data_IF_405425303197
#
_entry.id   IF_405425303197
#
_cell.length_a   1.000
_cell.length_b   1.000
_cell.length_c   1.000
_cell.angle_alpha   90.00
_cell.angle_beta   90.00
_cell.angle_gamma   90.00
#
_symmetry.space_group_name_H-M   'P 1'
#
loop_
_entity.id
_entity.type
_entity.pdbx_description
1 polymer ?
#
# COMPACT_ATOMS: atom_id res chain seq x y z
N UNK A 1 6.38 -15.28 10.36
CA UNK A 1 4.57 -15.39 10.66
C UNK A 1 3.95 -14.22 10.34
N UNK A 2 2.78 -14.31 8.94
CA UNK A 2 1.85 -13.12 8.70
C UNK A 2 0.95 -13.03 10.52
N UNK A 3 0.53 -11.77 10.42
CA UNK A 3 0.06 -11.10 12.17
C UNK A 3 -1.15 -11.99 11.10
N UNK A 4 -1.78 -12.26 12.49
CA UNK A 4 -3.09 -12.39 12.42
C UNK A 4 -4.42 -11.24 12.42
N UNK A 5 -5.06 -11.21 10.91
CA UNK A 5 -5.80 -10.44 10.94
C UNK A 5 -6.51 -9.79 12.72
N UNK A 6 -6.93 -10.74 13.19
CA UNK A 6 -7.71 -9.69 15.05
C UNK A 6 -6.26 -9.06 15.75
N UNK A 7 -5.52 -9.44 15.63
CA UNK A 7 -4.19 -9.07 16.05
C UNK A 7 -4.16 -7.25 15.26
N UNK A 8 -4.02 -7.21 14.15
CA UNK A 8 -3.72 -5.84 13.08
C UNK A 8 -5.45 -5.00 13.29
N UNK A 9 -6.02 -5.50 13.76
CA UNK A 9 -7.57 -5.23 14.18
C UNK A 9 -7.30 -4.34 15.30
N UNK A 10 -7.09 -4.99 16.22
CA UNK A 10 -6.86 -4.90 17.35
C UNK A 10 -5.68 -3.46 17.86
N UNK A 11 -4.83 -3.69 17.38
CA UNK A 11 -3.59 -2.80 17.01
C UNK A 11 -4.25 -1.25 16.29
N UNK A 12 -4.79 -1.60 15.52
CA UNK A 12 -5.47 -0.06 14.48
C UNK A 12 -6.60 0.12 15.10
N UNK A 13 -7.65 -0.19 15.89
CA UNK A 13 -8.69 0.03 16.95
C UNK A 13 -7.80 1.35 18.22
N UNK A 14 -6.84 0.43 18.53
CA UNK A 14 -6.18 1.30 20.08
C UNK A 14 -5.16 2.23 18.91
N UNK A 15 -4.83 2.45 17.73
CA UNK A 15 -3.94 3.53 17.19
C UNK A 15 -5.37 4.32 16.96
N UNK A 16 -6.55 4.65 16.61
CA UNK A 16 -7.61 5.38 16.07
C UNK A 16 -7.84 6.07 17.80
N UNK A 17 -7.32 5.64 19.09
CA UNK A 17 -7.77 6.12 20.14
C UNK A 17 -6.42 6.89 20.90
N UNK A 18 -5.36 7.13 19.84
CA UNK A 18 -4.19 7.62 19.57
C UNK A 18 -3.39 7.45 20.66
N UNK A 19 -3.34 5.81 21.06
CA UNK A 19 -2.57 4.76 21.86
C UNK A 19 -1.00 4.77 20.99
N UNK A 20 0.01 5.15 21.16
CA UNK A 20 1.72 5.50 20.69
C UNK A 20 2.18 4.14 20.66
N UNK A 21 1.77 3.44 22.18
CA UNK A 21 2.38 2.39 21.84
C UNK A 21 2.16 1.14 21.43
N UNK A 22 0.33 1.29 20.38
CA UNK A 22 0.02 0.39 19.62
C UNK A 22 0.46 0.28 18.16
N UNK A 23 0.95 2.15 17.43
CA UNK A 23 1.90 2.15 16.80
C UNK A 23 3.00 1.47 16.65
N UNK A 24 3.50 1.72 17.89
CA UNK A 24 5.34 0.86 18.27
C UNK A 24 5.01 -0.71 18.13
N UNK A 25 3.90 -1.40 18.80
CA UNK A 25 3.48 -2.92 18.17
C UNK A 25 3.36 -3.02 16.94
N UNK A 26 2.48 -2.28 16.07
CA UNK A 26 2.26 -2.54 14.72
C UNK A 26 3.54 -2.52 13.71
N UNK A 27 4.31 -1.93 14.32
CA UNK A 27 5.80 -1.83 13.88
C UNK A 27 6.49 -2.63 13.80
N UNK A 28 7.09 -3.15 15.20
CA UNK A 28 7.28 -4.59 15.35
C UNK A 28 7.33 -5.79 15.22
N UNK A 29 6.17 -5.85 14.86
CA UNK A 29 5.34 -7.09 14.15
C UNK A 29 5.34 -6.96 12.33
N UNK A 30 5.10 -6.00 12.02
CA UNK A 30 5.27 -5.82 10.27
C UNK A 30 6.53 -4.99 9.88
N UNK A 31 7.39 -4.23 10.45
CA UNK A 31 8.74 -4.03 9.76
C UNK A 31 9.45 -4.71 9.14
N UNK A 32 9.95 -6.19 9.81
CA UNK A 32 10.62 -6.78 8.91
C UNK A 32 9.89 -7.05 7.30
N UNK A 33 8.79 -7.34 7.20
CA UNK A 33 8.72 -7.96 5.93
C UNK A 33 7.99 -6.87 5.03
N UNK A 34 7.59 -5.47 5.88
CA UNK A 34 7.05 -3.75 4.77
C UNK A 34 8.84 -3.51 4.77
N UNK A 35 9.39 -3.87 5.20
CA UNK A 35 11.25 -3.29 4.70
C UNK A 35 11.90 -3.82 3.97
N UNK A 36 11.39 -5.31 3.68
CA UNK A 36 11.72 -6.28 2.45
C UNK A 36 10.98 -5.98 1.45
N UNK A 37 10.01 -6.15 1.11
CA UNK A 37 8.76 -4.85 0.47
C UNK A 37 9.58 -3.69 -0.54
N UNK A 38 9.79 -2.52 0.79
CA UNK A 38 10.59 -1.22 0.36
C UNK A 38 11.80 -1.68 -0.49
N UNK A 39 12.71 -2.25 0.19
CA UNK A 39 13.53 -2.94 -0.43
C UNK A 39 14.10 -3.43 -1.83
N UNK A 40 13.08 -4.05 -1.81
CA UNK A 40 13.17 -4.78 -3.45
C UNK A 40 12.75 -3.88 -4.37
N UNK A 41 11.50 -3.03 -3.99
CA UNK A 41 10.96 -1.96 -4.85
C UNK A 41 12.29 -1.19 -4.91
N UNK A 42 12.73 -0.53 -4.24
CA UNK A 42 13.08 0.80 -4.04
C UNK A 42 15.36 0.28 -4.04
N UNK A 43 15.61 -0.81 -3.96
CA UNK A 43 16.84 -1.48 -4.12
C UNK A 43 17.90 -0.56 -3.93
N UNK A 44 17.70 0.22 -2.30
CA UNK A 44 18.67 1.28 -1.94
C UNK A 44 17.77 0.98 -0.26
N UNK A 45 18.55 0.60 0.14
CA UNK A 45 18.49 0.60 2.06
C UNK A 45 18.12 1.81 2.66
N UNK A 46 18.86 2.90 2.26
CA UNK A 46 18.48 4.09 3.06
C UNK A 46 16.98 4.66 2.45
N UNK A 47 16.91 4.85 1.00
CA UNK A 47 15.12 4.61 0.41
C UNK A 47 14.29 3.52 0.83
N UNK A 48 14.26 2.51 1.09
CA UNK A 48 13.50 1.17 2.02
C UNK A 48 13.13 1.91 3.25
N UNK A 49 14.59 2.82 4.20
CA UNK A 49 14.18 2.63 5.49
C UNK A 49 12.84 4.00 5.58
N UNK A 50 13.74 4.92 5.09
CA UNK A 50 12.80 6.30 4.36
C UNK A 50 11.25 5.96 4.03
N UNK A 51 10.94 5.54 3.29
CA UNK A 51 9.90 4.83 3.04
C UNK A 51 8.97 4.12 3.90
N UNK A 52 9.68 3.24 4.63
CA UNK A 52 9.26 2.46 5.59
C UNK A 52 8.83 3.52 6.88
N UNK A 53 8.97 4.70 7.19
CA UNK A 53 9.24 5.84 8.18
C UNK A 53 7.86 6.36 7.76
N UNK A 54 8.05 6.99 6.33
CA UNK A 54 6.88 7.94 5.94
C UNK A 54 5.62 6.98 6.09
N UNK A 55 5.33 5.39 5.72
CA UNK A 55 4.53 4.62 5.81
C UNK A 55 3.86 4.85 6.84
N UNK A 56 4.88 4.30 8.13
CA UNK A 56 4.35 4.35 9.60
C UNK A 56 3.65 5.84 10.12
N UNK A 57 4.56 6.57 9.82
CA UNK A 57 3.49 7.95 9.92
C UNK A 57 2.26 8.34 9.07
N UNK A 58 2.01 7.75 7.94
CA UNK A 58 0.82 7.75 7.25
C UNK A 58 -0.09 6.69 7.86
N UNK A 59 -0.17 5.75 8.14
CA UNK A 59 -0.49 4.31 8.74
C UNK A 59 -1.12 5.23 10.38
N UNK A 60 -0.07 5.32 10.88
CA UNK A 60 -0.59 6.04 12.18
C UNK A 60 -1.92 7.72 12.30
N UNK A 61 -1.63 8.39 11.02
CA UNK A 61 -2.71 9.47 10.50
C UNK A 61 -3.95 8.97 10.21
N UNK A 62 -3.89 8.33 9.25
CA UNK A 62 -5.21 7.33 8.80
C UNK A 62 -5.60 6.64 9.80
N UNK A 63 -5.40 5.66 10.86
CA UNK A 63 -5.92 4.98 11.62
C UNK A 63 -6.57 6.16 12.98
N UNK A 64 -5.68 7.40 13.61
CA UNK A 64 -6.61 8.13 13.61
C UNK A 64 -7.99 8.77 13.34
N UNK A 65 -7.77 8.75 12.03
CA UNK A 65 -8.95 9.69 11.68
C UNK A 65 -10.33 8.53 10.91
N UNK A 66 -10.31 7.53 11.97
CA UNK A 66 -11.51 6.62 12.21
C UNK A 66 -11.82 6.34 10.43
N UNK A 67 -11.43 6.19 9.59
CA UNK A 67 -11.23 5.58 7.88
C UNK A 67 -11.68 3.94 8.46
N UNK A 68 -12.61 3.55 9.02
CA UNK A 68 -13.10 1.63 8.72
C UNK A 68 -13.14 1.87 7.32
N UNK A 69 -11.58 1.18 6.83
CA UNK A 69 -11.34 1.01 5.41
C UNK A 69 -12.49 -0.08 5.21
N UNK A 70 -12.82 -0.28 3.78
CA UNK A 70 -13.31 -1.89 3.76
C UNK A 70 -12.52 -2.70 3.50
N UNK A 71 -11.32 -2.66 3.44
CA UNK A 71 -10.26 -3.63 3.55
C UNK A 71 -9.49 -4.33 4.35
N UNK A 72 -9.25 -5.31 4.12
CA UNK A 72 -8.52 -6.19 5.25
C UNK A 72 -7.42 -5.05 6.21
N UNK A 73 -6.75 -5.35 7.17
CA UNK A 73 -5.80 -4.46 7.27
C UNK A 73 -4.56 -4.68 6.70
N UNK A 74 -4.36 -6.04 6.83
CA UNK A 74 -2.72 -6.02 6.34
C UNK A 74 -2.50 -5.71 4.68
N UNK A 75 -3.89 -5.68 4.06
CA UNK A 75 -4.29 -5.29 2.87
C UNK A 75 -3.52 -3.91 2.50
N UNK A 76 -4.59 -3.04 3.47
CA UNK A 76 -4.29 -1.67 3.83
C UNK A 76 -3.27 -1.41 4.35
N UNK A 77 -2.24 -1.82 5.15
CA UNK A 77 -0.92 -1.18 5.61
C UNK A 77 -0.04 -1.68 4.03
N UNK A 78 -0.46 -2.72 3.68
CA UNK A 78 0.70 -3.24 2.96
C UNK A 78 0.63 -2.08 1.76
N UNK A 79 -0.38 -1.72 1.01
CA UNK A 79 -1.11 -1.06 0.24
C UNK A 79 -0.04 0.62 0.76
N UNK A 80 -0.51 1.06 1.62
CA UNK A 80 0.68 2.56 2.29
C UNK A 80 2.01 1.98 1.65
N UNK A 81 2.36 1.30 2.47
CA UNK A 81 3.63 1.14 2.66
C UNK A 81 4.48 1.12 0.99
N UNK A 82 3.23 0.14 0.45
CA UNK A 82 4.05 -0.12 -0.79
C UNK A 82 3.94 1.35 -1.91
N UNK A 83 3.18 2.27 -1.61
CA UNK A 83 2.91 3.42 -1.89
C UNK A 83 4.08 4.51 -1.65
N UNK A 84 4.34 4.64 -0.57
CA UNK A 84 5.42 4.85 0.09
C UNK A 84 6.94 4.83 -0.72
N UNK A 85 6.98 3.73 -1.13
CA UNK A 85 8.10 3.26 -1.81
C UNK A 85 8.20 3.28 -3.17
N UNK A 86 6.95 3.48 -3.96
CA UNK A 86 6.99 4.02 -5.59
C UNK A 86 6.62 5.61 -5.68
N UNK A 87 6.31 5.92 -4.32
CA UNK A 87 6.14 8.03 -4.85
C UNK A 87 7.56 8.26 -4.65
N UNK A 88 8.57 7.35 -3.65
CA UNK A 88 9.87 7.40 -3.77
C UNK A 88 10.61 7.46 -5.12
N UNK A 89 10.55 5.99 -5.28
CA UNK A 89 11.08 5.39 -6.70
C UNK A 89 10.41 6.48 -7.93
N UNK A 90 9.43 7.48 -7.86
CA UNK A 90 9.04 8.28 -8.70
C UNK A 90 10.17 9.32 -9.03
N UNK A 91 10.20 9.91 -7.63
CA UNK A 91 11.02 11.09 -6.90
C UNK A 91 12.15 11.34 -7.65
N UNK A 92 13.27 9.85 -7.48
CA UNK A 92 14.41 9.22 -8.21
C UNK A 92 14.68 9.28 -9.52
N UNK A 93 13.40 8.65 -10.35
CA UNK A 93 13.28 8.52 -11.50
C UNK A 93 12.52 9.26 -12.47
N UNK A 94 12.38 10.80 -11.91
CA UNK A 94 11.77 11.95 -12.54
C UNK A 94 12.27 12.39 -13.72
N UNK A 95 13.20 11.58 -13.98
CA UNK A 95 13.76 12.22 -15.67
C UNK A 95 13.21 10.96 -16.61
N UNK A 96 12.73 10.29 -16.61
CA UNK A 96 12.59 9.05 -17.30
C UNK A 96 11.35 7.99 -17.12
N UNK A 97 10.14 9.11 -17.25
CA UNK A 97 8.78 8.18 -16.66
C UNK A 97 7.99 7.79 -17.60
N UNK A 98 7.44 6.38 -18.59
CA UNK A 98 6.64 6.20 -19.50
C UNK A 98 5.51 5.65 -19.66
N UNK A 99 4.73 6.05 -20.26
CA UNK A 99 2.95 6.25 -20.75
C UNK A 99 2.43 4.34 -20.46
N UNK A 100 0.93 4.28 -19.73
CA UNK A 100 0.71 3.00 -19.25
C UNK A 100 -0.60 2.65 -20.11
N UNK A 101 -0.45 1.46 -20.36
CA UNK A 101 -1.81 0.51 -20.79
C UNK A 101 -2.72 0.29 -20.32
N UNK A 102 -3.92 0.70 -21.01
CA UNK A 102 -5.68 0.53 -19.88
C UNK A 102 -5.95 -1.22 -19.71
N UNK A 103 -5.07 -1.92 -20.49
CA UNK A 103 -5.20 -3.50 -20.61
C UNK A 103 -4.96 -4.58 -19.60
N UNK A 104 -3.52 -3.81 -19.44
CA UNK A 104 -2.56 -4.16 -18.14
C UNK A 104 -3.05 -4.22 -17.04
N UNK A 105 -3.63 -4.87 -15.88
CA UNK A 105 -4.33 -4.64 -14.43
C UNK A 105 -2.72 -4.12 -12.97
N UNK A 106 -1.59 -4.69 -14.53
CA UNK A 106 -0.18 -4.31 -13.09
C UNK A 106 -0.12 -2.57 -13.47
N UNK A 107 -0.19 -2.25 -15.07
CA UNK A 107 0.09 -1.38 -15.65
C UNK A 107 -1.00 -0.40 -14.89
N UNK A 108 -2.05 -0.75 -14.76
CA UNK A 108 -3.41 0.11 -14.14
C UNK A 108 -3.09 0.39 -12.61
N UNK A 109 -2.43 -1.30 -11.93
CA UNK A 109 -1.63 -0.67 -10.62
C UNK A 109 -0.71 0.59 -10.39
N UNK A 110 0.36 0.20 -11.50
CA UNK A 110 1.01 1.46 -11.38
C UNK A 110 0.40 2.88 -11.87
N UNK A 111 -0.83 3.10 -12.24
CA UNK A 111 -1.15 4.30 -12.67
C UNK A 111 -2.22 4.90 -11.53
N UNK A 112 -2.40 3.59 -10.95
CA UNK A 112 -3.62 3.95 -9.88
C UNK A 112 -2.57 4.46 -8.64
N UNK A 113 -1.16 4.01 -8.45
CA UNK A 113 -0.11 4.04 -7.59
C UNK A 113 0.95 5.30 -7.59
N UNK A 114 0.78 5.22 -8.97
CA UNK A 114 2.27 6.47 -9.81
C UNK A 114 1.35 7.49 -9.41
N UNK A 115 0.22 7.80 -9.79
CA UNK A 115 -0.47 9.40 -10.13
C UNK A 115 -1.41 9.49 -9.35
N UNK A 116 -1.80 8.54 -7.49
CA UNK A 116 -2.39 9.26 -6.37
C UNK A 116 -4.27 9.25 -7.43
N UNK A 117 -4.48 9.22 -8.13
CA UNK A 117 -6.27 8.94 -8.84
C UNK A 117 -6.97 8.31 -8.21
N UNK A 118 -8.30 9.02 -7.70
CA UNK A 118 -9.31 7.71 -6.95
C UNK A 118 -9.78 6.96 -8.20
N UNK A 119 -10.29 5.96 -7.65
CA UNK A 119 -10.93 4.92 -8.37
C UNK A 119 -12.00 5.39 -9.48
N UNK A 120 -12.60 6.58 -9.14
CA UNK A 120 -13.19 7.86 -10.30
C UNK A 120 -12.82 8.46 -11.29
N UNK A 121 -11.46 8.63 -10.89
CA UNK A 121 -10.25 9.41 -11.96
C UNK A 121 -10.23 8.23 -13.21
N UNK A 122 -9.85 7.26 -12.93
CA UNK A 122 -9.29 5.96 -13.30
C UNK A 122 -11.01 5.85 -14.42
N UNK A 123 -11.66 4.82 -13.48
CA UNK A 123 -13.12 5.05 -14.67
C UNK A 123 -13.67 6.12 -15.36
N UNK A 124 -12.91 7.07 -15.07
CA UNK A 124 -13.11 8.54 -16.50
C UNK A 124 -12.31 8.18 -17.82
N UNK A 125 -10.89 8.37 -17.10
CA UNK A 125 -9.84 8.11 -17.80
C UNK A 125 -9.95 7.23 -19.06
N UNK A 126 -10.36 5.66 -18.89
CA UNK A 126 -10.17 4.49 -18.85
C UNK A 126 -11.31 4.09 -19.76
N UNK A 127 -12.72 5.27 -20.05
CA UNK A 127 -13.78 4.86 -20.24
C UNK A 127 -14.10 3.54 -19.26
N UNK A 128 -14.31 3.52 -18.11
CA UNK A 128 -14.89 1.88 -17.89
C UNK A 128 -15.91 2.66 -16.51
N UNK A 129 -16.78 1.33 -16.19
CA UNK A 129 -17.23 1.93 -14.78
C UNK A 129 -16.21 1.58 -12.86
N UNK A 130 -16.36 2.39 -12.49
CA UNK A 130 -15.77 2.54 -10.94
C UNK A 130 -15.77 1.17 -10.28
N UNK A 131 -16.61 0.18 -11.05
CA UNK A 131 -17.29 -1.25 -10.39
C UNK A 131 -16.06 -2.16 -10.85
N UNK A 132 -15.29 -1.86 -12.64
CA UNK A 132 -14.63 -2.78 -13.00
C UNK A 132 -13.22 -2.42 -12.77
N UNK A 133 -12.71 -1.09 -12.74
CA UNK A 133 -11.90 -0.28 -12.25
C UNK A 133 -11.12 -1.47 -10.99
N UNK A 134 -11.86 -1.48 -9.81
CA UNK A 134 -12.10 -2.19 -8.61
C UNK A 134 -11.71 -3.09 -8.51
N UNK A 135 -12.66 -4.07 -9.18
CA UNK A 135 -12.51 -5.22 -9.72
C UNK A 135 -11.20 -5.75 -10.05
N UNK A 136 -10.56 -5.42 -10.95
CA UNK A 136 -8.85 -5.31 -11.35
C UNK A 136 -7.74 -5.26 -10.89
N UNK A 137 -8.10 -4.32 -10.19
CA UNK A 137 -7.41 -3.72 -8.97
C UNK A 137 -7.24 -5.24 -8.01
N UNK A 138 -8.53 -5.73 -6.92
CA UNK A 138 -8.18 -6.28 -6.42
C UNK A 138 -8.47 -8.02 -7.04
N UNK A 139 -8.47 -8.23 -8.00
CA UNK A 139 -7.81 -9.61 -8.43
C UNK A 139 -6.24 -9.43 -8.57
N UNK A 140 -5.65 -8.12 -9.03
CA UNK A 140 -4.07 -8.42 -9.22
C UNK A 140 -3.76 -8.21 -7.90
N UNK A 141 -4.42 -7.55 -7.25
CA UNK A 141 -3.80 -8.05 -5.40
C UNK A 141 -4.09 -9.33 -4.59
N UNK A 142 -5.35 -9.68 -5.22
CA UNK A 142 -5.53 -11.73 -4.30
C UNK A 142 -4.27 -12.37 -5.59
N UNK A 143 -3.75 -12.23 -6.79
CA UNK A 143 -2.94 -12.80 -7.40
C UNK A 143 -1.40 -12.67 -6.68
N UNK A 144 -1.10 -11.69 -5.94
CA UNK A 144 -0.04 -10.99 -5.72
C UNK A 144 0.17 -11.34 -4.25
N UNK A 145 -0.93 -11.69 -3.38
CA UNK A 145 -0.81 -12.35 -2.58
C UNK A 145 -0.57 -13.73 -1.88
N UNK A 146 -1.49 -14.69 -3.36
CA UNK A 146 -1.32 -15.80 -3.46
C UNK A 146 0.39 -16.05 -4.01
N UNK A 147 0.80 -15.45 -4.44
CA UNK A 147 2.32 -15.63 -5.06
C UNK A 147 3.38 -15.44 -3.64
N UNK A 148 2.77 -14.60 -3.14
CA UNK A 148 3.63 -14.06 -1.78
C UNK A 148 3.56 -15.29 -0.92
N UNK A 149 2.53 -16.17 -0.64
CA UNK A 149 2.34 -17.14 0.14
C UNK A 149 2.79 -18.46 0.03
N UNK A 150 3.01 -18.79 -1.54
CA UNK A 150 3.53 -20.14 -1.79
C UNK A 150 4.92 -20.04 -2.26
N UNK A 151 5.35 -18.95 -2.25
CA UNK A 151 6.98 -19.46 -2.29
C UNK A 151 8.28 -18.86 -1.57
#
# INVERSE_FOLDING_TARGET
MTPSRKELETLMARMARNDGAAVMALYDLTAPRLFAMCLRILKDHSGAEAALQEAFHRIAREAQSGAEGPLEPWVWITSVVRNAAIDRLRTENSGDAPEADPADGVALLKVVYAEGLDYRAIAQRNGSDVAGARKRVQAVLTEFEDSVTHG
#
